data_IF_321394657951
#
_entry.id   IF_321394657951
#
_cell.length_a   1.000
_cell.length_b   1.000
_cell.length_c   1.000
_cell.angle_alpha   90.00
_cell.angle_beta   90.00
_cell.angle_gamma   90.00
#
_symmetry.space_group_name_H-M   'P 1'
#
loop_
_entity.id
_entity.type
_entity.pdbx_description
1 polymer ?
#
# COMPACT_ATOMS: atom_id res chain seq x y z
N UNK A 1 47.18 25.19 25.99
CA UNK A 1 46.39 26.51 25.14
C UNK A 1 46.67 24.97 23.63
N UNK A 2 45.48 24.81 23.12
CA UNK A 2 43.96 24.48 23.49
C UNK A 2 43.62 23.84 22.34
N UNK A 3 42.49 22.74 22.95
CA UNK A 3 42.09 21.92 22.16
C UNK A 3 40.87 22.37 21.80
N UNK A 4 40.64 22.05 20.23
CA UNK A 4 39.67 22.69 18.99
C UNK A 4 39.03 22.04 19.09
N UNK A 5 37.25 22.35 19.65
CA UNK A 5 36.16 21.88 19.85
C UNK A 5 35.70 21.92 18.67
N UNK A 6 34.77 21.09 17.90
CA UNK A 6 33.65 21.59 16.80
C UNK A 6 32.59 22.01 17.39
N UNK A 7 32.55 23.25 16.66
CA UNK A 7 31.24 24.19 16.38
C UNK A 7 29.99 23.40 16.72
N UNK A 8 29.02 24.20 17.57
CA UNK A 8 27.48 23.88 18.07
C UNK A 8 26.26 24.08 16.88
N UNK A 9 25.52 23.03 16.71
CA UNK A 9 24.49 22.88 16.00
C UNK A 9 23.64 24.35 16.68
N UNK A 10 22.92 25.35 16.07
CA UNK A 10 21.87 26.14 16.71
C UNK A 10 20.96 25.51 17.38
N UNK A 11 20.00 25.59 18.24
CA UNK A 11 19.16 25.18 19.11
C UNK A 11 17.67 26.00 17.97
N UNK A 12 16.76 25.08 17.47
CA UNK A 12 15.17 25.78 17.21
C UNK A 12 14.32 24.02 17.32
N UNK A 13 13.70 23.89 18.33
CA UNK A 13 12.49 23.50 18.54
C UNK A 13 11.58 24.57 18.74
N UNK A 14 10.32 24.48 18.26
CA UNK A 14 9.32 25.48 18.82
C UNK A 14 8.40 24.37 19.21
N UNK A 15 8.37 24.61 21.02
CA UNK A 15 7.01 23.84 21.22
C UNK A 15 5.93 24.09 20.69
N UNK A 16 4.70 23.48 20.49
CA UNK A 16 3.36 24.04 19.80
C UNK A 16 2.44 23.57 21.11
N UNK A 17 1.99 24.32 21.41
CA UNK A 17 1.19 23.98 22.62
C UNK A 17 -0.05 23.61 21.73
N UNK A 18 -0.97 22.70 22.51
CA UNK A 18 -2.31 21.93 22.14
C UNK A 18 -3.42 23.00 22.27
N UNK A 19 -3.85 23.39 20.58
CA UNK A 19 -5.05 23.48 20.17
C UNK A 19 -5.95 23.03 19.18
N UNK A 20 -6.90 22.52 20.03
CA UNK A 20 -8.14 21.91 18.77
C UNK A 20 -8.68 22.39 18.11
N UNK A 21 -8.28 21.59 16.84
CA UNK A 21 -8.84 22.87 15.10
C UNK A 21 -10.13 21.50 14.90
N UNK A 22 -11.27 21.61 15.58
CA UNK A 22 -12.35 20.20 14.78
C UNK A 22 -12.43 21.13 13.11
N UNK A 23 -11.88 20.19 12.47
CA UNK A 23 -12.41 20.13 11.43
C UNK A 23 -13.42 19.48 10.27
N UNK A 24 -14.94 19.72 10.49
CA UNK A 24 -15.88 18.97 9.54
C UNK A 24 -15.54 18.39 8.04
N UNK A 25 -15.24 17.59 7.69
CA UNK A 25 -15.37 16.84 6.38
C UNK A 25 -15.24 15.69 6.16
N UNK A 26 -16.18 14.51 6.13
CA UNK A 26 -16.29 13.62 5.77
C UNK A 26 -15.26 13.26 4.59
N UNK A 27 -14.26 13.10 4.25
CA UNK A 27 -13.38 12.01 3.86
C UNK A 27 -11.75 12.44 4.28
N UNK A 28 -11.56 10.96 4.53
CA UNK A 28 -10.18 10.48 4.91
C UNK A 28 -9.17 11.08 4.75
N UNK A 29 -8.12 12.46 5.23
CA UNK A 29 -7.31 13.18 4.43
C UNK A 29 -5.88 12.10 4.78
N UNK A 30 -5.76 11.67 3.65
CA UNK A 30 -4.74 11.40 2.83
C UNK A 30 -3.80 12.22 4.00
N UNK A 31 -3.18 11.49 5.17
CA UNK A 31 -2.22 13.20 6.03
C UNK A 31 -1.41 13.65 5.43
N UNK A 32 -1.38 15.35 5.46
CA UNK A 32 -0.45 16.16 4.55
C UNK A 32 0.49 16.29 4.94
N UNK A 33 1.26 14.73 4.07
CA UNK A 33 2.38 14.79 3.95
C UNK A 33 3.20 15.47 3.79
N UNK A 34 4.56 16.24 4.11
CA UNK A 34 5.39 17.28 3.80
C UNK A 34 5.60 17.34 2.30
N UNK A 35 5.71 15.54 1.85
CA UNK A 35 6.65 15.40 0.64
C UNK A 35 4.98 15.47 -1.04
N UNK A 36 3.67 15.75 0.01
CA UNK A 36 2.42 15.58 -1.04
C UNK A 36 2.74 17.46 -1.39
N UNK A 37 2.92 18.52 -0.45
CA UNK A 37 2.69 19.56 -0.53
C UNK A 37 3.75 20.01 -0.81
N UNK A 38 5.14 19.56 -1.17
CA UNK A 38 6.23 19.70 -1.63
C UNK A 38 6.34 19.45 -2.97
N UNK A 39 5.48 18.19 -3.86
CA UNK A 39 5.36 17.41 -5.04
C UNK A 39 4.49 18.65 -5.82
N UNK A 40 3.25 19.41 -5.19
CA UNK A 40 2.55 20.42 -4.94
C UNK A 40 2.78 21.78 -5.54
N UNK A 41 3.85 22.31 -4.66
CA UNK A 41 4.79 23.29 -4.95
C UNK A 41 5.82 23.27 -6.01
N UNK A 42 6.04 21.83 -6.37
CA UNK A 42 7.27 21.35 -7.40
C UNK A 42 8.47 21.95 -6.86
N UNK A 43 8.56 21.87 -5.24
CA UNK A 43 10.10 22.16 -4.95
C UNK A 43 10.71 20.64 -4.41
N UNK A 44 10.00 19.85 -4.93
CA UNK A 44 10.49 18.17 -4.84
C UNK A 44 11.47 18.14 -6.05
N UNK A 45 13.02 17.23 -5.80
CA UNK A 45 13.66 17.04 -6.99
C UNK A 45 12.55 16.20 -8.09
N UNK A 46 12.80 16.51 -9.03
CA UNK A 46 12.61 15.75 -10.43
C UNK A 46 12.03 14.81 -10.44
N UNK A 47 12.98 13.51 -10.19
CA UNK A 47 12.75 12.01 -9.73
C UNK A 47 11.50 11.52 -8.96
N UNK A 48 11.82 12.50 -7.39
CA UNK A 48 10.39 12.24 -6.26
C UNK A 48 9.15 12.62 -6.84
N UNK A 49 9.42 13.63 -7.30
CA UNK A 49 7.69 14.07 -8.44
C UNK A 49 7.33 12.82 -9.39
N UNK A 50 8.73 12.18 -10.05
CA UNK A 50 8.10 11.18 -11.06
C UNK A 50 7.18 9.82 -10.10
N UNK A 51 8.24 9.62 -9.19
CA UNK A 51 7.58 8.73 -8.54
C UNK A 51 6.44 8.32 -7.65
N UNK A 52 6.27 10.04 -7.02
CA UNK A 52 4.93 10.36 -6.37
C UNK A 52 3.48 10.02 -7.49
N UNK A 53 4.04 10.24 -8.65
CA UNK A 53 3.07 10.50 -9.38
C UNK A 53 2.67 9.25 -10.06
N UNK A 54 3.70 8.27 -10.22
CA UNK A 54 3.53 7.13 -10.76
C UNK A 54 2.82 6.02 -9.30
N UNK A 55 2.93 6.29 -7.97
CA UNK A 55 2.06 5.80 -6.75
C UNK A 55 0.88 6.55 -6.91
N UNK A 56 0.43 7.51 -6.77
CA UNK A 56 -0.85 8.44 -6.90
C UNK A 56 -1.28 7.57 -8.25
N UNK A 57 -0.63 7.31 -9.32
CA UNK A 57 -1.43 6.85 -10.43
C UNK A 57 -2.02 5.52 -9.83
N UNK A 58 -1.41 4.57 -10.02
CA UNK A 58 -1.62 3.33 -9.38
C UNK A 58 -2.70 3.29 -8.04
N UNK A 59 -2.57 4.24 -7.06
CA UNK A 59 -3.37 4.38 -5.90
C UNK A 59 -4.47 4.76 -6.32
N UNK A 60 -4.67 5.37 -7.34
CA UNK A 60 -6.34 5.77 -8.37
C UNK A 60 -6.75 4.90 -8.96
N UNK A 61 -5.75 3.82 -9.53
CA UNK A 61 -6.40 2.74 -10.40
C UNK A 61 -6.83 1.43 -9.21
N UNK A 62 -6.30 1.28 -8.29
CA UNK A 62 -6.52 0.64 -6.99
C UNK A 62 -8.27 0.83 -6.25
N UNK A 63 -7.82 2.48 -6.61
CA UNK A 63 -9.53 3.04 -5.87
C UNK A 63 -10.53 2.55 -6.86
N UNK A 64 -9.89 3.02 -7.99
CA UNK A 64 -11.32 2.76 -9.14
C UNK A 64 -11.70 1.33 -9.66
N UNK A 65 -10.75 0.25 -9.09
CA UNK A 65 -11.11 -1.14 -9.31
C UNK A 65 -11.98 -1.49 -7.94
N UNK A 66 -12.30 -0.96 -6.76
CA UNK A 66 -13.35 -1.11 -5.70
C UNK A 66 -13.80 -0.42 -6.00
N UNK A 67 -15.16 -1.10 -6.95
CA UNK A 67 -16.54 -0.69 -6.37
C UNK A 67 -16.79 0.32 -5.38
N UNK A 68 -17.07 1.36 -5.28
CA UNK A 68 -17.43 1.70 -4.30
C UNK A 68 -19.27 1.72 -4.57
N UNK A 69 -19.76 0.92 -3.05
CA UNK A 69 -21.14 1.10 -3.12
C UNK A 69 -21.69 2.43 -3.14
N UNK A 70 -22.81 2.79 -4.15
CA UNK A 70 -23.18 4.29 -3.99
C UNK A 70 -24.37 4.75 -2.51
N UNK A 71 -23.60 5.30 -1.70
CA UNK A 71 -24.44 5.33 -0.60
C UNK A 71 -24.69 7.75 -1.19
N UNK A 72 -25.34 7.28 -2.29
CA UNK A 72 -26.04 8.97 -1.94
C UNK A 72 -27.48 9.25 -3.21
N UNK A 73 -28.40 9.14 -2.68
CA UNK A 73 -29.55 9.81 -3.10
C UNK A 73 -29.85 9.88 -4.92
N UNK A 74 -29.50 9.55 -5.79
CA UNK A 74 -29.54 9.63 -7.39
C UNK A 74 -31.13 9.29 -7.64
N UNK A 75 -31.76 9.24 -7.72
CA UNK A 75 -33.38 8.98 -8.82
C UNK A 75 -33.11 8.95 -10.01
N UNK A 76 -32.85 7.30 -10.29
CA UNK A 76 -32.64 6.87 -12.02
C UNK A 76 -33.81 6.80 -12.26
N UNK A 77 -33.95 8.04 -13.33
CA UNK A 77 -34.75 8.03 -14.63
C UNK A 77 -34.28 7.45 -15.64
N UNK A 78 -34.77 6.36 -16.30
CA UNK A 78 -34.23 5.63 -17.16
C UNK A 78 -35.22 6.25 -18.28
N UNK A 79 -34.66 7.17 -19.39
CA UNK A 79 -34.91 6.99 -20.69
C UNK A 79 -34.36 8.22 -21.65
N UNK A 80 -33.56 7.09 -22.82
CA UNK A 80 -32.98 7.73 -23.30
C UNK A 80 -32.03 6.76 -24.25
N UNK A 81 -32.19 6.43 -25.77
CA UNK A 81 -31.96 5.51 -26.61
C UNK A 81 -30.43 5.58 -26.84
N UNK A 82 -29.39 4.20 -26.75
CA UNK A 82 -28.50 4.08 -26.64
C UNK A 82 -27.67 4.39 -28.58
N UNK A 83 -27.30 5.46 -28.75
CA UNK A 83 -26.16 6.02 -29.58
C UNK A 83 -24.83 6.81 -29.50
N UNK A 84 -23.59 6.63 -29.19
CA UNK A 84 -22.41 7.41 -29.27
C UNK A 84 -21.70 8.10 -28.66
N UNK A 85 -20.61 7.76 -28.07
CA UNK A 85 -19.61 8.69 -27.52
C UNK A 85 -19.02 7.13 -26.27
N UNK A 86 -18.24 6.33 -26.79
CA UNK A 86 -17.03 5.52 -26.30
C UNK A 86 -16.27 5.43 -27.69
N UNK A 87 -15.38 6.58 -27.62
CA UNK A 87 -13.66 5.77 -28.45
C UNK A 87 -13.30 4.99 -27.47
N UNK A 88 -13.17 4.05 -27.75
CA UNK A 88 -11.70 3.22 -27.73
C UNK A 88 -11.01 3.52 -26.56
N UNK A 89 -10.73 3.09 -25.52
CA UNK A 89 -9.61 2.52 -24.31
C UNK A 89 -9.87 1.27 -24.87
N UNK A 90 -8.83 0.77 -25.80
CA UNK A 90 -7.67 0.11 -25.61
C UNK A 90 -7.08 -0.96 -24.55
N UNK A 91 -8.14 -1.32 -23.30
CA UNK A 91 -7.68 -2.56 -22.05
C UNK A 91 -8.00 -3.99 -22.74
N UNK A 92 -7.02 -4.72 -22.21
CA UNK A 92 -7.97 -5.88 -22.47
C UNK A 92 -9.26 -6.08 -21.59
N UNK A 93 -10.43 -6.23 -22.65
CA UNK A 93 -12.21 -6.76 -22.08
C UNK A 93 -11.36 -7.85 -20.85
N UNK A 94 -11.53 -7.56 -19.73
CA UNK A 94 -11.82 -8.77 -18.79
C UNK A 94 -13.61 -7.88 -18.31
N UNK A 95 -13.93 -9.61 -18.91
CA UNK A 95 -15.84 -9.71 -18.93
C UNK A 95 -16.17 -8.94 -17.77
N UNK A 96 -17.71 -8.29 -18.05
CA UNK A 96 -18.83 -8.07 -16.88
C UNK A 96 -18.54 -8.94 -15.50
N UNK A 97 -18.04 -8.74 -14.64
CA UNK A 97 -18.62 -8.29 -13.49
C UNK A 97 -17.94 -7.10 -12.24
N UNK A 98 -18.02 -6.66 -11.63
CA UNK A 98 -17.15 -5.58 -11.16
C UNK A 98 -16.84 -6.43 -9.72
N UNK A 99 -15.85 -7.27 -9.85
CA UNK A 99 -15.36 -7.82 -8.52
C UNK A 99 -13.55 -6.86 -8.60
N UNK A 100 -13.64 -6.72 -6.90
CA UNK A 100 -12.39 -5.68 -6.54
C UNK A 100 -11.18 -7.11 -7.20
N UNK A 101 -10.35 -6.35 -7.85
CA UNK A 101 -8.96 -7.29 -8.00
C UNK A 101 -8.38 -8.01 -7.09
N UNK A 102 -8.31 -9.14 -6.87
CA UNK A 102 -7.54 -9.74 -5.58
C UNK A 102 -6.03 -9.39 -6.11
N UNK A 103 -5.44 -9.18 -4.31
CA UNK A 103 -4.22 -9.26 -4.45
C UNK A 103 -3.56 -10.47 -5.14
N UNK A 104 -3.97 -11.42 -5.03
CA UNK A 104 -3.42 -12.71 -5.89
C UNK A 104 -3.93 -12.43 -6.97
N UNK A 105 -4.56 -12.22 -7.89
CA UNK A 105 -4.97 -11.73 -9.08
C UNK A 105 -4.01 -10.66 -9.76
N UNK A 106 -3.81 -9.67 -8.97
CA UNK A 106 -2.79 -8.41 -9.57
C UNK A 106 -1.60 -9.24 -9.52
N UNK A 107 -1.07 -9.85 -8.55
CA UNK A 107 0.64 -10.75 -8.47
C UNK A 107 0.15 -11.68 -9.90
N UNK A 108 -0.11 -12.42 -9.99
CA UNK A 108 -0.34 -13.46 -11.22
C UNK A 108 0.20 -12.99 -12.01
N UNK A 109 -0.90 -11.50 -12.52
CA UNK A 109 -1.38 -10.67 -13.60
C UNK A 109 0.36 -10.25 -13.69
N UNK A 110 0.60 -9.57 -12.81
CA UNK A 110 1.71 -9.05 -13.22
C UNK A 110 3.70 -9.75 -13.54
N UNK A 111 3.40 -11.14 -12.46
CA UNK A 111 4.18 -11.99 -13.34
C UNK A 111 4.09 -12.75 -14.61
N UNK A 112 2.77 -13.08 -14.99
CA UNK A 112 2.76 -13.21 -16.59
C UNK A 112 2.72 -12.22 -17.17
N UNK A 113 2.57 -11.16 -17.05
CA UNK A 113 2.76 -9.95 -18.64
C UNK A 113 4.35 -9.71 -17.92
N UNK A 114 5.16 -10.35 -17.06
CA UNK A 114 6.95 -9.76 -17.23
C UNK A 114 7.28 -11.10 -17.90
N UNK A 115 6.94 -12.00 -17.78
CA UNK A 115 7.18 -13.61 -18.85
C UNK A 115 6.89 -13.22 -19.71
N UNK A 116 6.31 -12.67 -20.13
CA UNK A 116 5.35 -12.11 -21.96
C UNK A 116 6.63 -11.04 -22.46
N UNK A 117 7.07 -9.99 -21.37
CA UNK A 117 7.05 -8.43 -22.34
C UNK A 117 8.31 -8.67 -21.53
N UNK A 118 9.13 -9.44 -21.03
CA UNK A 118 10.82 -9.08 -20.82
C UNK A 118 11.12 -8.00 -19.48
N UNK A 119 9.54 -7.29 -18.79
CA UNK A 119 9.83 -6.50 -17.89
C UNK A 119 9.76 -5.11 -18.90
N UNK A 120 9.85 -4.62 -19.99
CA UNK A 120 9.10 -3.38 -20.46
C UNK A 120 7.81 -2.86 -20.16
N UNK A 121 7.80 -2.04 -18.92
CA UNK A 121 6.79 -1.53 -18.68
C UNK A 121 6.34 -0.41 -19.76
N UNK A 122 5.45 -0.89 -20.59
CA UNK A 122 4.55 0.20 -21.75
C UNK A 122 4.68 1.74 -20.86
N UNK A 123 5.18 3.23 -21.81
CA UNK A 123 5.16 4.00 -21.23
C UNK A 123 3.67 4.56 -20.91
N UNK A 124 2.91 3.99 -21.73
CA UNK A 124 1.67 4.67 -21.60
C UNK A 124 0.61 3.49 -20.12
N UNK A 125 1.68 2.67 -19.09
CA UNK A 125 0.99 2.21 -17.84
C UNK A 125 1.13 3.36 -16.79
N UNK A 126 0.08 4.45 -16.77
CA UNK A 126 -0.15 5.33 -15.99
C UNK A 126 0.42 4.94 -14.24
N UNK A 127 -0.01 3.86 -13.89
CA UNK A 127 0.24 3.28 -12.87
C UNK A 127 1.20 1.88 -13.12
N UNK A 128 2.17 1.94 -12.22
CA UNK A 128 3.40 0.76 -12.27
C UNK A 128 3.19 -0.10 -11.88
N UNK A 129 3.17 -1.66 -12.14
CA UNK A 129 2.41 -3.06 -11.88
C UNK A 129 3.12 -3.27 -10.23
N UNK A 130 4.40 -2.84 -10.09
CA UNK A 130 4.77 -3.51 -8.74
C UNK A 130 4.00 -2.08 -7.23
N UNK A 131 3.56 -0.53 -7.97
CA UNK A 131 2.95 0.16 -7.26
C UNK A 131 1.77 -0.79 -6.53
N UNK A 132 1.01 -1.34 -7.85
CA UNK A 132 -0.65 -1.73 -7.25
C UNK A 132 -0.29 -2.86 -6.71
N UNK A 133 0.57 -3.91 -6.88
CA UNK A 133 0.28 -4.79 -5.89
C UNK A 133 1.10 -4.73 -4.78
N UNK A 134 1.83 -3.56 -4.31
CA UNK A 134 2.20 -3.01 -2.70
C UNK A 134 0.91 -2.68 -2.35
N UNK A 135 0.37 -1.71 -2.84
CA UNK A 135 -1.15 -0.66 -2.49
C UNK A 135 -2.08 -2.23 -2.18
N UNK A 136 -2.13 -2.78 -3.50
CA UNK A 136 -3.28 -3.92 -3.21
C UNK A 136 -2.89 -4.69 -1.45
N UNK A 137 -1.62 -4.80 -1.59
CA UNK A 137 -0.82 -5.55 -0.19
C UNK A 137 -1.03 -5.10 1.33
N UNK A 138 -0.85 -3.83 0.82
CA UNK A 138 -0.94 -3.02 2.37
C UNK A 138 -2.55 -2.60 2.80
N UNK A 139 -3.36 -2.82 1.45
CA UNK A 139 -5.01 -2.27 1.71
C UNK A 139 -5.52 -3.92 2.39
N UNK A 140 -5.37 -4.67 1.85
CA UNK A 140 -5.62 -6.28 2.54
C UNK A 140 -5.34 -6.72 3.65
N UNK A 141 -4.00 -6.97 3.61
CA UNK A 141 -3.20 -7.20 4.95
C UNK A 141 -3.42 -6.70 6.29
N UNK A 142 -3.75 -5.26 5.86
CA UNK A 142 -3.64 -4.27 7.22
C UNK A 142 -4.86 -4.68 8.30
N UNK A 143 -5.58 -5.77 8.35
CA UNK A 143 -6.30 -5.90 9.45
C UNK A 143 -5.91 -7.38 9.99
N UNK A 144 -4.56 -8.23 8.92
CA UNK A 144 -4.24 -9.59 9.89
C UNK A 144 -2.87 -9.12 10.58
N UNK A 145 -2.28 -7.74 9.97
CA UNK A 145 -0.94 -7.62 10.91
C UNK A 145 -1.00 -6.07 11.81
N UNK A 146 -0.34 -6.77 12.37
CA UNK A 146 -0.11 -5.07 13.80
C UNK A 146 0.22 -3.69 12.69
N UNK A 147 0.84 -3.74 12.09
CA UNK A 147 1.41 -2.64 11.00
C UNK A 147 1.92 -3.15 9.77
N UNK A 148 1.40 -2.36 8.74
CA UNK A 148 1.92 -2.41 7.06
C UNK A 148 1.91 -1.46 6.67
N UNK A 149 3.16 -1.05 6.17
CA UNK A 149 3.86 0.54 5.51
C UNK A 149 4.62 0.34 4.62
N UNK A 150 4.44 1.01 3.07
CA UNK A 150 5.75 0.71 2.27
C UNK A 150 7.10 1.66 2.54
N UNK A 151 7.78 1.17 2.90
CA UNK A 151 9.10 1.88 3.44
C UNK A 151 9.30 3.26 2.53
N UNK A 152 9.85 4.63 3.19
CA UNK A 152 9.87 6.30 3.03
C UNK A 152 11.22 5.86 3.30
N UNK A 153 12.15 4.98 3.91
CA UNK A 153 13.57 5.14 3.82
C UNK A 153 14.45 4.11 3.12
N UNK A 154 14.10 3.38 2.12
CA UNK A 154 14.44 2.24 1.05
C UNK A 154 14.19 2.97 -0.12
N UNK A 155 14.71 2.56 -1.01
CA UNK A 155 14.83 2.91 -2.68
C UNK A 155 13.52 1.99 -2.75
N UNK A 156 12.38 3.25 -3.65
CA UNK A 156 11.34 2.61 -4.36
C UNK A 156 11.77 2.98 -5.89
N UNK A 157 11.67 1.98 -6.46
CA UNK A 157 11.63 1.92 -7.99
C UNK A 157 10.97 1.18 -9.06
N UNK A 158 10.55 1.40 -9.95
CA UNK A 158 9.42 0.66 -10.83
C UNK A 158 9.54 -1.01 -10.58
N UNK A 159 10.83 -1.06 -10.38
CA UNK A 159 11.54 -2.78 -10.14
C UNK A 159 11.21 -3.42 -9.01
N UNK A 160 11.36 -2.60 -8.07
CA UNK A 160 11.75 -2.63 -6.45
C UNK A 160 11.08 -1.87 -5.69
N UNK A 161 10.14 -2.60 -5.10
CA UNK A 161 9.42 -2.06 -3.58
C UNK A 161 10.25 -2.52 -2.16
N UNK A 162 10.29 -1.70 -1.41
CA UNK A 162 10.32 -2.06 0.01
C UNK A 162 8.67 -1.76 0.97
N UNK A 163 8.53 -2.95 1.76
CA UNK A 163 7.32 -2.73 2.64
C UNK A 163 7.91 -3.07 3.96
N UNK A 164 7.66 -2.66 4.92
CA UNK A 164 7.38 -3.24 6.40
C UNK A 164 6.14 -3.36 6.68
N UNK A 165 6.21 -4.70 7.64
CA UNK A 165 5.41 -5.26 8.24
C UNK A 165 5.72 -5.33 9.21
N UNK A 166 4.92 -5.23 10.42
CA UNK A 166 4.93 -5.72 11.79
C UNK A 166 3.56 -6.41 12.65
N UNK A 167 4.40 -8.01 12.43
CA UNK A 167 3.14 -9.28 12.61
C UNK A 167 2.58 -8.85 13.92
N UNK A 168 1.16 -9.65 14.02
CA UNK A 168 0.60 -9.56 15.11
C UNK A 168 1.32 -10.32 16.35
N UNK A 169 2.32 -10.71 16.56
CA UNK A 169 3.40 -11.36 17.23
C UNK A 169 4.24 -10.44 17.76
N UNK A 170 4.09 -9.04 16.93
CA UNK A 170 5.23 -8.20 17.14
C UNK A 170 5.89 -7.95 16.69
N UNK A 171 6.63 -8.79 15.84
CA UNK A 171 7.35 -9.67 14.88
C UNK A 171 7.73 -8.50 13.63
N UNK A 172 9.08 -7.51 13.77
CA UNK A 172 9.27 -6.92 12.92
C UNK A 172 9.94 -7.15 11.47
N UNK A 173 9.14 -7.01 10.30
CA UNK A 173 9.82 -7.80 9.22
C UNK A 173 9.69 -6.48 8.07
N UNK A 174 11.35 -6.05 7.36
CA UNK A 174 11.47 -5.16 6.10
C UNK A 174 10.63 -6.78 4.55
N UNK A 175 10.15 -6.36 4.09
CA UNK A 175 9.56 -7.34 2.36
C UNK A 175 10.23 -6.16 1.89
N UNK A 176 10.62 -7.34 0.65
CA UNK A 176 10.96 -7.28 -0.84
C UNK A 176 9.86 -7.48 -1.69
N UNK A 177 9.30 -6.66 -2.49
CA UNK A 177 8.74 -6.55 -3.69
C UNK A 177 9.30 -6.44 -5.45
N UNK A 178 9.27 -7.45 -5.76
CA UNK A 178 10.17 -7.39 -7.41
C UNK A 178 9.13 -8.35 -8.25
N UNK A 179 9.42 -8.06 -9.52
CA UNK A 179 8.64 -9.32 -10.10
C UNK A 179 8.86 -10.32 -10.30
N UNK A 180 9.79 -10.89 -9.41
CA UNK A 180 9.97 -12.68 -8.64
C UNK A 180 9.21 -12.69 -7.65
N UNK A 181 8.28 -11.96 -7.37
CA UNK A 181 7.63 -12.04 -6.50
C UNK A 181 8.05 -11.56 -4.85
N UNK A 182 7.71 -11.55 -4.13
CA UNK A 182 7.60 -11.18 -2.75
C UNK A 182 8.67 -11.91 -1.58
N UNK A 183 10.25 -11.41 -1.03
CA UNK A 183 10.76 -12.25 -0.32
C UNK A 183 10.87 -11.28 1.04
N UNK A 184 11.59 -11.74 1.75
CA UNK A 184 12.31 -11.56 3.28
C UNK A 184 13.46 -11.02 3.37
N UNK A 185 13.39 -9.48 2.52
CA UNK A 185 14.51 -8.55 3.48
C UNK A 185 15.31 -8.63 4.35
N UNK A 186 14.89 -8.27 5.35
CA UNK A 186 14.84 -7.90 6.61
C UNK A 186 14.44 -8.51 7.86
N UNK A 187 14.50 -8.94 9.00
CA UNK A 187 13.53 -8.87 10.59
C UNK A 187 14.00 -7.77 11.16
N UNK A 188 14.13 -6.75 10.55
CA UNK A 188 13.77 -4.98 10.91
C UNK A 188 13.81 -4.35 10.16
N UNK A 189 12.89 -3.80 10.79
CA UNK A 189 11.97 -2.24 9.80
C UNK A 189 13.59 -1.41 9.04
N UNK A 190 12.62 -1.21 7.94
CA UNK A 190 13.96 -0.07 7.44
C UNK A 190 14.89 -0.46 7.18
N UNK A 191 14.93 -1.78 7.07
CA UNK A 191 16.43 -2.70 6.50
C UNK A 191 16.51 -3.88 5.67
N UNK A 192 17.41 -3.68 4.86
CA UNK A 192 17.75 -4.75 3.69
C UNK A 192 19.07 -5.40 3.96
N UNK A 193 19.36 -5.44 4.94
CA UNK A 193 20.53 -6.41 6.01
C UNK A 193 19.87 -7.62 6.52
N UNK A 194 19.92 -8.56 4.90
CA UNK A 194 19.26 -10.29 6.01
C UNK A 194 20.00 -10.41 7.07
N UNK A 195 19.56 -11.44 7.65
CA UNK A 195 20.44 -12.29 8.41
C UNK A 195 21.24 -14.02 7.25
N UNK A 196 22.63 -13.37 7.61
CA UNK A 196 23.23 -14.23 6.93
C UNK A 196 23.42 -15.54 7.49
N UNK A 197 22.77 -15.90 8.57
CA UNK A 197 22.29 -17.17 9.58
C UNK A 197 21.64 -17.92 8.75
N UNK A 198 20.75 -17.31 8.54
CA UNK A 198 19.07 -17.85 7.92
C UNK A 198 19.10 -17.61 6.59
N UNK A 199 19.81 -18.05 5.67
CA UNK A 199 19.82 -17.94 3.99
C UNK A 199 18.61 -18.25 3.73
N UNK A 200 17.90 -19.15 3.97
CA UNK A 200 16.82 -20.00 3.33
C UNK A 200 16.25 -19.13 3.89
N UNK A 201 15.52 -18.22 4.68
CA UNK A 201 14.84 -17.32 4.97
C UNK A 201 14.79 -16.46 3.91
N UNK A 202 15.67 -15.70 3.36
CA UNK A 202 16.05 -14.49 2.71
C UNK A 202 16.34 -14.48 1.34
N UNK A 203 15.82 -16.15 0.83
CA UNK A 203 16.48 -16.23 -0.25
C UNK A 203 15.17 -16.69 -1.13
N UNK A 204 14.04 -17.05 -0.25
CA UNK A 204 12.27 -17.74 -0.56
C UNK A 204 12.16 -16.85 -0.95
N UNK A 205 11.35 -16.94 -2.36
CA UNK A 205 10.13 -15.80 -3.53
C UNK A 205 9.15 -16.91 -2.65
N UNK A 206 7.94 -15.82 -2.26
CA UNK A 206 6.49 -16.32 -2.38
C UNK A 206 5.85 -15.57 -3.37
N UNK A 207 4.91 -16.09 -4.01
CA UNK A 207 3.95 -15.81 -5.13
C UNK A 207 3.39 -14.39 -4.88
N UNK A 208 2.87 -14.41 -4.00
CA UNK A 208 2.07 -12.82 -3.43
C UNK A 208 2.25 -12.75 -1.81
N UNK A 209 2.02 -11.30 -1.30
CA UNK A 209 1.99 -11.39 0.03
C UNK A 209 1.53 -12.17 1.20
N UNK A 210 0.63 -12.78 0.56
CA UNK A 210 -0.44 -13.02 1.44
C UNK A 210 0.28 -14.69 2.23
N UNK A 211 0.56 -15.44 1.52
CA UNK A 211 1.56 -16.20 1.29
C UNK A 211 2.72 -16.56 1.88
N UNK A 212 3.58 -15.17 2.01
CA UNK A 212 4.55 -14.74 2.65
C UNK A 212 4.22 -14.35 3.97
N UNK A 213 2.98 -13.77 4.30
CA UNK A 213 2.50 -13.12 5.64
C UNK A 213 1.82 -14.89 6.48
N UNK A 214 1.22 -15.59 6.01
CA UNK A 214 0.98 -17.19 6.23
C UNK A 214 2.35 -17.81 6.69
N UNK A 215 3.64 -17.32 6.31
CA UNK A 215 4.69 -18.31 6.83
C UNK A 215 5.42 -17.41 8.05
N UNK A 216 5.63 -16.16 7.75
CA UNK A 216 5.88 -15.32 9.02
C UNK A 216 5.06 -15.03 10.16
N UNK A 217 3.66 -15.12 10.04
CA UNK A 217 2.75 -14.75 11.29
C UNK A 217 1.72 -15.96 11.23
N UNK A 218 2.03 -17.25 11.50
CA UNK A 218 0.92 -18.20 11.61
C UNK A 218 -0.33 -17.68 12.39
N UNK A 219 -0.33 -16.92 13.04
CA UNK A 219 -1.45 -16.37 14.09
C UNK A 219 -2.17 -15.08 13.52
N UNK A 220 -1.78 -14.67 12.41
CA UNK A 220 -2.32 -13.76 11.70
C UNK A 220 -4.36 -13.73 11.44
N UNK A 221 -4.82 -14.55 11.14
CA UNK A 221 -6.29 -15.18 11.43
C UNK A 221 -6.77 -15.06 12.64
N UNK A 222 -6.19 -15.44 13.47
CA UNK A 222 -6.49 -15.76 15.05
C UNK A 222 -7.16 -14.56 15.82
N UNK A 223 -6.41 -13.18 15.56
CA UNK A 223 -7.13 -12.31 15.95
C UNK A 223 -8.28 -11.32 15.47
N UNK A 224 -8.73 -11.52 13.97
CA UNK A 224 -9.83 -11.29 13.16
C UNK A 224 -10.83 -11.93 14.18
N UNK A 225 -10.96 -13.00 14.55
CA UNK A 225 -11.76 -14.36 14.72
C UNK A 225 -11.84 -14.03 15.83
N UNK A 226 -10.92 -13.44 16.87
CA UNK A 226 -11.06 -12.97 18.47
C UNK A 226 -12.12 -11.52 18.67
N UNK A 227 -11.16 -10.83 17.59
CA UNK A 227 -11.89 -9.51 17.65
C UNK A 227 -13.67 -9.20 17.47
N UNK A 228 -13.92 -10.40 16.16
CA UNK A 228 -15.21 -10.77 15.84
C UNK A 228 -16.33 -11.54 16.97
N UNK A 229 -15.40 -12.29 17.86
CA UNK A 229 -16.13 -13.03 18.81
C UNK A 229 -16.57 -11.95 20.13
N UNK A 230 -15.45 -11.16 20.37
CA UNK A 230 -15.74 -10.41 21.13
C UNK A 230 -17.06 -8.90 21.07
N UNK A 231 -16.84 -8.50 19.59
CA UNK A 231 -17.54 -7.41 19.05
C UNK A 231 -19.05 -8.20 19.11
N UNK A 232 -19.12 -9.65 18.47
CA UNK A 232 -20.45 -10.68 18.85
C UNK A 232 -20.86 -10.41 20.26
N UNK A 233 -20.14 -10.82 21.23
CA UNK A 233 -20.49 -10.48 23.09
C UNK A 233 -21.36 -9.47 23.10
N UNK A 234 -20.36 -8.15 22.65
CA UNK A 234 -21.10 -6.73 22.97
C UNK A 234 -21.84 -6.91 22.72
N UNK A 235 -22.35 -7.20 21.28
CA UNK A 235 -23.98 -7.02 20.59
C UNK A 235 -24.98 -8.08 21.39
N UNK A 236 -24.50 -9.24 21.78
CA UNK A 236 -25.39 -10.33 22.68
C UNK A 236 -25.93 -9.61 23.96
N UNK A 237 -25.05 -9.23 24.76
CA UNK A 237 -25.14 -8.35 25.93
C UNK A 237 -25.93 -7.12 25.75
N UNK A 238 -25.76 -6.39 24.88
CA UNK A 238 -26.98 -5.20 24.69
C UNK A 238 -27.80 -5.72 24.04
N UNK A 239 -28.20 -7.02 23.65
CA UNK A 239 -29.91 -7.33 23.21
C UNK A 239 -30.65 -8.04 24.21
N UNK A 240 -29.49 -8.02 25.15
CA UNK A 240 -30.58 -8.71 26.44
C UNK A 240 -30.70 -8.25 27.56
N UNK A 241 -30.79 -6.57 27.02
CA UNK A 241 -30.84 -5.24 28.45
C UNK A 241 -32.51 -4.66 27.32
#
# INVERSE_FOLDING_TARGET
MDGQQPPESPPNSPNCEKEAASCICSSVPIALSANTLADTLKVSPLYKQQDSARWTAAAQVYRSSRAVSPTQDEKFSFDGPPSELINQIKTPRVGAARTPLSLEDIAEINRKRHGKEGGIIAPSSDAGPLELEAIAAVHELAHEVENICVSEMLPRTSDLIFVNVKTQEGAPYTLELTMKGWRIASTHTDCMNGDYTRIELHTKYFQNARELLKFISPDHATKFNECLAKRLQQIAEISAQ
#
